data_IF_199555675636
#
_entry.id   IF_199555675636
#
_cell.length_a   1.000
_cell.length_b   1.000
_cell.length_c   1.000
_cell.angle_alpha   90.00
_cell.angle_beta   90.00
_cell.angle_gamma   90.00
#
_symmetry.space_group_name_H-M   'P 1'
#
loop_
_entity.id
_entity.type
_entity.pdbx_description
1 polymer ?
#
# COMPACT_ATOMS: atom_id res chain seq x y z
N UNK A 1 40.67 -0.94 47.28
CA UNK A 1 41.02 -1.28 45.98
C UNK A 1 40.58 -2.06 45.07
N UNK A 2 40.77 -3.77 44.64
CA UNK A 2 40.04 -4.66 43.73
C UNK A 2 38.58 -4.04 43.61
N UNK A 3 37.72 -3.71 44.73
CA UNK A 3 36.52 -3.75 44.58
C UNK A 3 36.07 -2.38 44.14
N UNK A 4 36.51 -0.88 44.35
CA UNK A 4 36.61 -0.01 43.35
C UNK A 4 36.84 -0.06 42.02
N UNK A 5 37.85 -1.03 41.48
CA UNK A 5 38.46 -1.54 40.09
C UNK A 5 36.98 -2.27 39.34
N UNK A 6 36.96 -3.08 40.55
CA UNK A 6 35.47 -3.98 39.50
C UNK A 6 34.14 -3.20 39.41
N UNK A 7 34.04 -2.14 40.32
CA UNK A 7 32.56 -1.30 40.30
C UNK A 7 32.62 -0.39 39.41
N UNK A 8 34.19 0.03 38.88
CA UNK A 8 34.57 1.23 37.89
C UNK A 8 33.93 0.30 36.40
N UNK A 9 34.27 -0.71 36.28
CA UNK A 9 34.53 -1.81 35.03
C UNK A 9 33.19 -1.92 34.63
N UNK A 10 32.11 -2.65 36.32
CA UNK A 10 31.00 -2.91 35.45
C UNK A 10 30.18 -1.35 34.80
N UNK A 11 30.14 -0.23 35.74
CA UNK A 11 29.61 1.01 35.04
C UNK A 11 30.23 1.51 33.95
N UNK A 12 31.30 0.53 33.15
CA UNK A 12 31.99 1.23 31.46
C UNK A 12 31.06 0.05 30.80
N UNK A 13 31.19 -0.68 31.72
CA UNK A 13 30.34 -1.80 30.63
C UNK A 13 29.18 -1.86 30.36
N UNK A 14 28.49 -1.04 31.72
CA UNK A 14 27.11 -0.40 31.72
C UNK A 14 26.35 0.29 30.21
N UNK A 15 27.75 1.39 30.47
CA UNK A 15 27.73 2.93 29.52
C UNK A 15 27.92 1.99 28.27
N UNK A 16 28.85 1.50 27.81
CA UNK A 16 29.31 1.25 26.53
C UNK A 16 27.82 0.02 25.93
N UNK A 17 27.28 -0.99 26.92
CA UNK A 17 25.84 -1.42 26.62
C UNK A 17 24.73 -0.77 26.24
N UNK A 18 24.61 0.28 26.94
CA UNK A 18 23.75 1.27 27.06
C UNK A 18 23.75 2.29 25.23
N UNK A 19 25.15 2.61 24.95
CA UNK A 19 25.98 3.20 24.04
C UNK A 19 25.56 2.70 22.64
N UNK A 20 25.81 1.51 22.95
CA UNK A 20 25.97 0.35 21.52
C UNK A 20 24.30 -0.06 21.47
N UNK A 21 23.41 -0.54 22.59
CA UNK A 21 21.99 -0.34 22.09
C UNK A 21 21.25 0.85 21.43
N UNK A 22 21.67 2.01 22.01
CA UNK A 22 21.30 3.20 21.05
C UNK A 22 21.83 3.49 19.61
N UNK A 23 22.96 3.09 19.57
CA UNK A 23 23.75 3.09 18.23
C UNK A 23 22.59 2.08 17.29
N UNK A 24 22.02 1.03 17.70
CA UNK A 24 21.27 0.35 16.88
C UNK A 24 20.30 0.86 16.09
N UNK A 25 20.74 0.94 14.79
CA UNK A 25 19.89 1.71 13.88
C UNK A 25 18.42 1.25 13.98
N UNK A 26 17.32 2.16 13.98
CA UNK A 26 16.06 1.60 14.46
C UNK A 26 15.86 0.81 13.59
N UNK A 27 14.56 -0.01 13.43
CA UNK A 27 13.85 -1.46 12.67
C UNK A 27 13.18 -0.90 11.68
N UNK A 28 13.91 0.47 10.34
CA UNK A 28 13.24 0.89 9.69
C UNK A 28 13.10 0.25 8.56
N UNK A 29 11.95 0.31 8.07
CA UNK A 29 11.81 -0.81 7.20
C UNK A 29 13.13 -0.27 5.52
N UNK A 30 13.41 -0.45 4.64
CA UNK A 30 14.09 -0.56 3.41
C UNK A 30 13.14 -0.72 2.11
N UNK A 31 12.59 -1.37 2.36
CA UNK A 31 10.91 -1.12 1.39
C UNK A 31 9.96 -1.79 1.41
N UNK A 32 8.75 -1.54 0.71
CA UNK A 32 7.18 -2.00 1.64
C UNK A 32 6.73 -2.63 -0.01
N UNK A 33 6.25 -4.01 -0.03
CA UNK A 33 6.03 -4.66 -1.14
C UNK A 33 4.08 -4.79 -0.56
N UNK A 34 3.27 -4.83 -1.98
CA UNK A 34 1.96 -5.17 -1.88
C UNK A 34 1.75 -6.23 -2.47
N UNK A 35 0.83 -7.11 -2.66
CA UNK A 35 -0.04 -8.39 -2.30
C UNK A 35 -0.80 -7.27 -3.34
N UNK A 36 -0.81 -8.30 -4.90
CA UNK A 36 -1.90 -7.48 -6.00
C UNK A 36 -2.79 -8.21 -5.83
N UNK A 37 -3.06 -8.90 -5.58
CA UNK A 37 -4.82 -9.70 -4.94
C UNK A 37 -5.51 -9.06 -4.50
N UNK A 38 -5.35 -9.06 -2.86
CA UNK A 38 -5.44 -8.41 -1.98
C UNK A 38 -5.25 -6.97 -1.45
N UNK A 39 -4.38 -6.57 -1.96
CA UNK A 39 -3.91 -4.96 -1.34
C UNK A 39 -3.09 -5.32 0.16
N UNK A 40 -3.04 -6.35 0.42
CA UNK A 40 -2.16 -6.80 2.03
C UNK A 40 -1.09 -6.25 1.56
N UNK A 41 0.10 -5.25 2.50
CA UNK A 41 1.39 -4.36 2.43
C UNK A 41 2.54 -5.62 3.75
N UNK A 42 3.94 -5.54 3.38
CA UNK A 42 3.98 -5.90 4.13
C UNK A 42 5.31 -5.00 4.03
N UNK A 43 6.60 -5.00 5.07
CA UNK A 43 7.60 -4.07 5.66
C UNK A 43 8.62 -4.61 5.06
N UNK A 44 9.63 -4.44 4.31
CA UNK A 44 11.05 -5.46 4.51
C UNK A 44 12.18 -4.78 4.74
N UNK A 45 12.90 -5.10 5.56
CA UNK A 45 14.88 -4.82 5.30
C UNK A 45 15.19 -5.67 5.34
N UNK A 46 16.20 -5.46 4.55
CA UNK A 46 17.11 -6.33 3.57
C UNK A 46 16.75 -7.78 3.18
N UNK A 47 15.31 -7.59 2.65
CA UNK A 47 14.87 -8.32 2.11
C UNK A 47 13.89 -9.41 3.18
N UNK A 48 14.33 -9.36 4.10
CA UNK A 48 13.35 -9.99 5.33
C UNK A 48 12.31 -9.11 5.75
N UNK A 49 11.20 -9.82 5.97
CA UNK A 49 9.78 -9.11 6.67
C UNK A 49 9.90 -9.09 8.03
N UNK A 50 9.68 -7.61 8.11
CA UNK A 50 9.87 -7.65 9.21
C UNK A 50 7.92 -6.76 9.81
N UNK A 51 7.13 -6.54 8.94
CA UNK A 51 5.63 -6.49 9.60
C UNK A 51 5.08 -6.49 8.50
N UNK A 52 3.64 -6.97 8.56
CA UNK A 52 3.12 -6.78 7.85
C UNK A 52 1.23 -6.83 8.05
N UNK A 53 0.87 -6.05 6.92
CA UNK A 53 -1.01 -5.21 7.81
C UNK A 53 -1.24 -6.05 6.29
N UNK A 54 -2.30 -6.91 6.80
CA UNK A 54 -3.37 -7.46 5.98
C UNK A 54 -4.51 -5.80 5.78
N UNK A 55 -5.06 -6.28 4.63
CA UNK A 55 -6.10 -5.07 3.77
C UNK A 55 -7.01 -5.04 4.97
N UNK A 56 -8.01 -4.39 5.33
CA UNK A 56 -9.45 -4.50 6.27
C UNK A 56 -10.02 -5.24 5.44
N UNK A 57 -11.21 -5.74 6.28
CA UNK A 57 -12.57 -6.38 5.75
C UNK A 57 -13.44 -4.34 5.84
N UNK A 58 -14.32 -4.68 4.53
CA UNK A 58 -14.67 -5.79 3.81
C UNK A 58 -13.73 -5.89 2.78
N UNK A 59 -12.76 -4.74 2.55
CA UNK A 59 -12.38 -4.49 0.91
C UNK A 59 -11.40 -5.69 1.07
N UNK A 60 -10.79 -6.42 1.76
CA UNK A 60 -10.03 -7.52 1.53
C UNK A 60 -10.35 -8.40 1.09
N UNK A 61 -11.79 -9.25 1.51
CA UNK A 61 -12.50 -10.09 0.66
C UNK A 61 -13.34 -9.59 -0.54
N UNK A 62 -13.65 -8.59 -1.15
CA UNK A 62 -14.19 -8.47 -2.11
C UNK A 62 -12.69 -8.48 -3.18
N UNK A 63 -11.79 -7.85 -2.76
CA UNK A 63 -10.60 -7.75 -3.73
C UNK A 63 -10.15 -9.33 -4.26
N UNK A 64 -10.29 -10.10 -3.33
CA UNK A 64 -9.90 -11.36 -3.23
C UNK A 64 -10.66 -12.37 -4.34
N UNK A 65 -11.87 -11.84 -3.77
CA UNK A 65 -13.05 -12.10 -5.27
C UNK A 65 -13.06 -11.98 -6.52
N UNK A 66 -12.31 -10.98 -6.38
CA UNK A 66 -12.31 -9.92 -7.48
C UNK A 66 -11.34 -10.69 -8.52
N UNK A 67 -10.03 -11.08 -7.64
CA UNK A 67 -8.51 -11.66 -8.45
C UNK A 67 -8.91 -13.29 -9.11
N UNK A 68 -10.05 -14.06 -8.53
CA UNK A 68 -10.45 -15.38 -9.21
C UNK A 68 -10.53 -14.91 -10.53
N UNK A 69 -10.94 -14.00 -11.30
CA UNK A 69 -11.12 -13.99 -12.26
C UNK A 69 -10.36 -12.68 -13.36
N UNK A 70 -9.36 -12.66 -12.45
CA UNK A 70 -8.57 -11.77 -13.40
C UNK A 70 -7.21 -12.14 -13.75
N UNK A 71 -6.47 -12.41 -14.94
CA UNK A 71 -5.06 -12.92 -15.15
C UNK A 71 -4.42 -11.89 -14.77
N UNK A 72 -4.58 -10.50 -14.39
CA UNK A 72 -3.79 -9.44 -13.85
C UNK A 72 -3.38 -9.54 -11.70
N UNK A 73 -4.42 -9.68 -11.83
CA UNK A 73 -4.87 -9.41 -10.11
C UNK A 73 -4.66 -10.76 -9.06
N UNK A 74 -2.99 -11.06 -9.25
CA UNK A 74 -2.42 -12.35 -9.09
C UNK A 74 -1.97 -12.32 -7.51
N UNK A 75 -1.95 -13.32 -6.85
CA UNK A 75 -1.35 -13.73 -5.26
C UNK A 75 0.27 -13.69 -5.65
N UNK A 76 0.77 -12.53 -5.68
CA UNK A 76 1.96 -12.00 -5.90
C UNK A 76 2.33 -11.14 -5.08
N UNK A 77 3.34 -10.68 -4.68
CA UNK A 77 3.80 -9.40 -3.83
C UNK A 77 4.85 -8.52 -4.71
N UNK A 78 4.57 -7.18 -4.51
CA UNK A 78 5.58 -6.21 -5.45
C UNK A 78 5.87 -5.26 -4.90
N UNK A 79 7.22 -4.68 -4.71
CA UNK A 79 7.52 -3.27 -4.52
C UNK A 79 6.45 -2.14 -5.00
N UNK A 80 6.13 -1.70 -4.03
CA UNK A 80 5.56 -0.27 -4.11
C UNK A 80 6.15 0.88 -3.49
N UNK A 81 6.94 0.77 -2.56
CA UNK A 81 7.66 1.22 -2.04
C UNK A 81 9.24 1.42 -1.51
N UNK A 82 10.41 2.55 -1.89
CA UNK A 82 11.39 2.02 -1.50
C UNK A 82 11.94 3.23 -0.22
N UNK A 83 12.34 2.75 0.98
CA UNK A 83 12.95 3.76 1.74
C UNK A 83 14.25 4.02 1.98
N UNK A 84 14.71 4.97 2.43
CA UNK A 84 13.65 6.15 2.76
C UNK A 84 13.00 6.59 1.51
N UNK A 85 11.68 7.14 1.76
CA UNK A 85 11.17 7.87 0.80
C UNK A 85 11.64 8.88 0.39
N UNK A 86 11.62 8.72 -1.33
CA UNK A 86 12.37 10.04 -1.73
C UNK A 86 11.40 11.38 -2.11
N UNK A 87 10.57 12.58 -0.50
CA UNK A 87 9.93 12.76 -0.45
C UNK A 87 8.57 12.80 0.61
N UNK A 88 7.83 13.79 0.35
CA UNK A 88 6.32 13.39 1.29
C UNK A 88 5.44 12.50 1.20
N UNK A 89 5.46 11.99 -0.28
CA UNK A 89 4.64 10.89 -0.63
C UNK A 89 4.59 9.68 0.14
N UNK A 90 3.86 9.59 0.82
CA UNK A 90 3.64 8.16 1.52
C UNK A 90 3.40 6.79 0.60
N UNK A 91 4.27 6.69 -0.06
CA UNK A 91 3.88 6.00 -1.88
C UNK A 91 3.18 4.14 -1.47
N UNK A 92 3.70 3.73 -0.16
CA UNK A 92 3.00 2.46 0.31
C UNK A 92 1.94 2.37 0.83
N UNK A 93 1.20 3.95 1.77
CA UNK A 93 -0.03 3.70 2.15
C UNK A 93 -0.78 4.25 0.82
N UNK A 94 -0.69 4.79 0.14
CA UNK A 94 -1.39 5.76 -1.10
C UNK A 94 -1.84 4.57 -2.42
N UNK A 95 -0.43 3.24 -2.35
CA UNK A 95 -1.14 1.88 -2.68
C UNK A 95 -1.92 1.25 -2.89
N UNK A 96 -2.04 1.02 -0.99
CA UNK A 96 -2.84 0.25 -0.13
C UNK A 96 -4.55 1.10 -0.35
N UNK A 97 -4.18 2.28 -0.11
CA UNK A 97 -5.60 3.24 -0.56
C UNK A 97 -6.06 3.30 -2.39
N UNK A 98 -5.62 2.80 -3.43
CA UNK A 98 -6.03 2.40 -4.39
C UNK A 98 -6.81 1.54 -4.60
N UNK A 99 -6.22 0.22 -3.55
CA UNK A 99 -7.03 -0.69 -3.73
C UNK A 99 -7.92 -0.80 -3.01
N UNK A 100 -8.26 -0.14 -2.02
CA UNK A 100 -8.93 0.08 -0.96
C UNK A 100 -10.87 0.90 -2.34
N UNK A 101 -10.04 2.01 -2.72
CA UNK A 101 -10.97 2.69 -3.91
C UNK A 101 -12.00 1.84 -4.78
N UNK A 102 -10.39 0.71 -5.77
CA UNK A 102 -11.44 -0.19 -5.83
C UNK A 102 -12.25 -1.18 -5.87
N UNK A 103 -11.89 -1.47 -4.75
CA UNK A 103 -13.10 -2.27 -3.41
C UNK A 103 -14.35 -1.84 -3.76
N UNK A 104 -14.31 -0.12 -2.94
CA UNK A 104 -15.81 0.55 -3.25
C UNK A 104 -16.28 0.60 -4.19
N UNK A 105 -15.49 0.71 -5.54
CA UNK A 105 -15.82 0.43 -6.96
C UNK A 105 -16.40 -0.96 -7.56
N UNK A 106 -16.03 -1.93 -6.85
CA UNK A 106 -16.64 -3.24 -6.78
C UNK A 106 -17.82 -3.16 -6.21
N UNK A 107 -18.12 -2.04 -5.13
CA UNK A 107 -19.46 -2.36 -4.57
C UNK A 107 -20.65 -2.01 -5.27
N UNK A 108 -20.32 -1.01 -6.68
CA UNK A 108 -20.86 -0.19 -7.08
C UNK A 108 -21.18 -0.88 -8.48
N UNK A 109 -20.12 -0.63 -9.36
CA UNK A 109 -19.90 -1.92 -10.43
C UNK A 109 -18.86 -2.95 -10.28
N UNK A 110 -18.94 -4.40 -10.29
CA UNK A 110 -17.63 -4.97 -10.32
C UNK A 110 -16.97 -4.98 -11.22
N UNK A 111 -16.93 -4.88 -12.27
CA UNK A 111 -16.33 -4.53 -13.68
C UNK A 111 -15.36 -3.10 -13.84
N UNK A 112 -16.13 -2.12 -13.52
CA UNK A 112 -15.47 -0.84 -12.99
C UNK A 112 -14.49 -1.21 -12.15
N UNK A 113 -14.74 -2.06 -10.74
CA UNK A 113 -13.67 -2.30 -9.34
C UNK A 113 -12.50 -3.15 -10.15
N UNK A 114 -12.91 -3.78 -10.96
CA UNK A 114 -12.03 -5.12 -11.93
C UNK A 114 -10.83 -3.94 -12.29
N UNK A 115 -11.33 -3.16 -13.61
CA UNK A 115 -11.05 -2.81 -14.49
C UNK A 115 -9.54 -1.50 -13.41
N UNK A 116 -10.53 -1.18 -12.35
CA UNK A 116 -9.52 -0.18 -11.11
C UNK A 116 -8.24 -0.65 -10.78
N UNK A 117 -8.73 -2.00 -9.87
CA UNK A 117 -7.89 -2.67 -9.65
C UNK A 117 -6.70 -3.32 -10.45
N UNK A 118 -7.11 -4.12 -11.91
CA UNK A 118 -5.99 -4.34 -12.71
C UNK A 118 -5.27 -3.37 -13.40
N UNK A 119 -5.54 -1.87 -13.47
CA UNK A 119 -5.14 -0.88 -13.50
C UNK A 119 -3.82 -0.07 -12.72
N UNK A 120 -4.41 -0.38 -11.21
CA UNK A 120 -3.35 -0.23 -10.17
C UNK A 120 -1.72 -1.51 -10.10
N UNK A 121 -2.87 -2.50 -10.37
CA UNK A 121 -1.33 -3.52 -10.59
C UNK A 121 -0.67 -3.49 -11.78
N UNK A 122 -1.28 -3.45 -12.75
CA UNK A 122 -0.06 -2.90 -13.99
C UNK A 122 0.34 -2.21 -13.69
N UNK A 123 0.03 -0.75 -12.66
CA UNK A 123 1.10 0.08 -12.36
C UNK A 123 2.26 0.20 -11.84
N UNK A 124 1.76 -0.93 -10.59
CA UNK A 124 3.03 -1.52 -9.77
C UNK A 124 3.86 -2.22 -10.45
N UNK A 125 3.14 -3.26 -11.25
CA UNK A 125 4.38 -3.79 -11.89
C UNK A 125 5.15 -3.10 -12.71
N UNK A 126 5.03 -2.12 -13.46
CA UNK A 126 5.79 -1.42 -14.59
C UNK A 126 6.44 -0.25 -13.78
N UNK A 127 5.91 0.19 -12.36
CA UNK A 127 6.86 1.05 -12.15
C UNK A 127 7.30 0.77 -10.59
N UNK A 128 8.16 0.97 -10.16
CA UNK A 128 8.51 1.51 -8.79
C UNK A 128 7.85 2.70 -8.44
N UNK A 129 6.80 2.47 -7.71
CA UNK A 129 5.80 3.76 -7.82
C UNK A 129 6.02 5.34 -7.59
N UNK A 130 7.27 5.30 -8.15
CA UNK A 130 7.35 6.46 -7.77
C UNK A 130 7.38 7.97 -8.67
N UNK A 131 7.17 7.59 -9.71
CA UNK A 131 7.28 8.12 -11.39
C UNK A 131 5.64 8.49 -12.01
N UNK A 132 4.75 7.94 -11.58
CA UNK A 132 3.76 8.80 -12.35
C UNK A 132 2.60 7.94 -11.10
N UNK A 133 1.04 8.28 -11.90
CA UNK A 133 -0.17 8.05 -11.02
C UNK A 133 -0.66 6.93 -11.91
N UNK A 134 -1.58 5.77 -11.31
CA UNK A 134 -2.09 4.98 -12.60
C UNK A 134 -3.07 5.29 -13.10
N UNK A 135 -3.06 4.87 -14.45
CA UNK A 135 -4.30 5.00 -15.43
C UNK A 135 -5.48 5.11 -14.91
N UNK A 136 -5.97 4.79 -14.35
CA UNK A 136 -7.24 4.58 -13.02
C UNK A 136 -7.41 5.42 -12.68
N UNK A 137 -6.60 6.57 -12.10
CA UNK A 137 -6.45 7.40 -11.05
C UNK A 137 -7.92 8.67 -11.06
N UNK A 138 -8.77 8.56 -12.26
CA UNK A 138 -9.80 9.61 -12.51
C UNK A 138 -10.97 8.77 -11.58
N UNK A 139 -10.96 7.05 -11.77
CA UNK A 139 -11.91 6.49 -10.90
C UNK A 139 -11.53 6.95 -9.23
N UNK A 140 -10.24 6.31 -9.05
CA UNK A 140 -9.60 6.37 -7.81
C UNK A 140 -10.35 8.13 -7.09
N UNK A 141 -10.49 9.17 -7.46
CA UNK A 141 -10.17 10.48 -7.32
C UNK A 141 -11.89 10.56 -7.25
N UNK A 142 -12.76 9.55 -7.31
CA UNK A 142 -13.97 9.64 -7.30
C UNK A 142 -15.01 8.95 -5.91
N UNK A 143 -13.53 8.21 -5.33
CA UNK A 143 -14.36 7.64 -3.92
C UNK A 143 -13.89 8.50 -3.07
N UNK A 144 -14.57 9.20 -2.00
CA UNK A 144 -14.53 9.59 -0.84
C UNK A 144 -15.01 9.23 0.73
N UNK A 145 -14.33 9.25 1.66
CA UNK A 145 -14.83 8.95 3.24
C UNK A 145 -16.06 9.94 3.27
N UNK A 146 -17.02 8.56 4.45
CA UNK A 146 -17.90 9.41 5.13
C UNK A 146 -17.27 10.00 5.88
N UNK A 147 -18.28 10.61 7.11
CA UNK A 147 -18.20 11.42 8.37
C UNK A 147 -17.99 9.86 9.65
N UNK A 148 -18.55 8.03 9.11
CA UNK A 148 -17.96 7.27 9.75
C UNK A 148 -16.97 6.53 9.74
N UNK A 149 -16.13 7.06 8.20
CA UNK A 149 -14.87 6.47 8.19
C UNK A 149 -14.79 5.32 7.07
N UNK A 150 -16.20 5.28 6.73
CA UNK A 150 -16.33 4.35 5.29
C UNK A 150 -16.16 4.94 4.10
N UNK A 151 -16.00 4.22 2.94
CA UNK A 151 -15.25 4.68 1.95
C UNK A 151 -16.52 4.52 0.68
N UNK A 152 -17.44 5.43 -0.28
CA UNK A 152 -18.20 5.49 -1.04
C UNK A 152 -17.80 6.31 -2.20
N UNK A 153 -18.55 5.92 -3.37
CA UNK A 153 -18.41 6.63 -4.58
C UNK A 153 -18.93 7.64 -4.48
N UNK A 154 -18.57 8.72 -4.90
CA UNK A 154 -19.29 9.71 -5.44
C UNK A 154 -20.40 10.30 -6.19
N UNK A 155 -21.24 10.98 -5.52
CA UNK A 155 -22.66 10.49 -6.93
C UNK A 155 -22.80 11.86 -7.69
N UNK A 156 -23.08 11.43 -9.11
CA UNK A 156 -22.64 12.05 -10.26
C UNK A 156 -21.16 11.77 -10.89
N UNK A 157 -20.66 10.51 -10.95
CA UNK A 157 -19.66 10.05 -11.75
C UNK A 157 -20.33 9.55 -13.00
N UNK A 158 -21.52 9.51 -12.87
CA UNK A 158 -22.23 9.15 -14.40
C UNK A 158 -21.72 10.23 -15.22
N UNK A 159 -21.83 11.58 -15.03
CA UNK A 159 -21.81 12.69 -15.80
C UNK A 159 -20.47 13.07 -15.79
N UNK A 160 -19.36 12.89 -15.35
CA UNK A 160 -18.07 13.30 -15.18
C UNK A 160 -17.86 12.49 -17.02
N UNK A 161 -17.07 13.62 -17.80
CA UNK A 161 -16.72 13.87 -18.62
C UNK A 161 -15.42 12.74 -18.58
N UNK A 162 -14.59 12.58 -17.05
CA UNK A 162 -13.43 11.99 -17.68
C UNK A 162 -13.37 10.62 -17.48
N UNK A 163 -14.51 10.39 -16.26
CA UNK A 163 -14.56 8.69 -16.29
C UNK A 163 -15.49 8.39 -17.32
N UNK A 164 -16.38 8.74 -18.21
CA UNK A 164 -16.85 8.81 -19.02
C UNK A 164 -15.80 7.80 -20.18
N UNK A 165 -14.94 9.51 -20.84
CA UNK A 165 -14.08 8.26 -21.56
C UNK A 165 -12.92 7.51 -21.45
N UNK A 166 -12.86 7.43 -20.27
CA UNK A 166 -11.93 6.33 -19.96
C UNK A 166 -12.43 5.22 -19.64
N UNK A 167 -14.31 4.95 -19.05
CA UNK A 167 -14.86 3.92 -19.03
C UNK A 167 -15.22 3.68 -20.71
N UNK A 168 -15.58 4.23 -21.86
CA UNK A 168 -15.62 4.17 -23.31
C UNK A 168 -14.21 3.18 -23.58
N UNK A 169 -13.46 4.03 -23.47
CA UNK A 169 -12.02 3.82 -23.79
C UNK A 169 -11.52 2.22 -23.49
N UNK A 170 -12.09 1.50 -22.45
CA UNK A 170 -11.89 0.05 -21.71
C UNK A 170 -13.61 -0.89 -22.17
N UNK A 171 -14.31 -0.05 -22.42
CA UNK A 171 -15.44 -0.81 -23.46
C UNK A 171 -16.57 -0.67 -21.92
N UNK A 172 -16.85 -0.04 -21.03
CA UNK A 172 -17.79 -0.14 -19.70
C UNK A 172 -18.62 1.09 -20.33
N UNK A 173 -18.66 1.99 -21.43
CA UNK A 173 -19.20 3.11 -21.42
C UNK A 173 -20.80 3.27 -21.63
N UNK A 174 -21.27 2.27 -21.27
CA UNK A 174 -23.04 1.89 -22.05
C UNK A 174 -23.69 1.98 -20.70
#
# INVERSE_FOLDING_TARGET
MKWIERSIQAVLLLVIGVFLWLLLPPRTPTSAEIRLDTGDLRYLRDDRVIDEIAMSEPYRSILLSAAEHSPVLKDQWHRCATFPLRGSNNTHRMCQSFYMSAAVWMTVDRRIGVLVAEGIARYIERTDAEKSLPESIALIQFVSPRSDGTLFVVDGWRDDKGILFYLNAHGLGE
#
